data_IF_846298229348
#
_entry.id   IF_846298229348
#
_cell.length_a   1.000
_cell.length_b   1.000
_cell.length_c   1.000
_cell.angle_alpha   90.00
_cell.angle_beta   90.00
_cell.angle_gamma   90.00
#
_symmetry.space_group_name_H-M   'P 1'
#
loop_
_entity.id
_entity.type
_entity.pdbx_description
1 polymer ?
#
# COMPACT_ATOMS: atom_id res chain seq x y z
N UNK A 1 11.15 -26.18 28.38
CA UNK A 1 11.14 -25.55 27.19
C UNK A 1 10.03 -25.05 26.41
N UNK A 2 9.81 -24.40 26.38
CA UNK A 2 8.01 -23.69 26.16
C UNK A 2 8.16 -22.45 24.73
N UNK A 3 7.24 -22.63 23.18
CA UNK A 3 6.80 -22.08 22.54
C UNK A 3 6.67 -20.49 22.64
N UNK A 4 7.70 -19.93 22.96
CA UNK A 4 7.57 -18.25 23.72
C UNK A 4 8.33 -17.64 23.02
N UNK A 5 8.95 -17.54 21.52
CA UNK A 5 10.21 -16.74 20.99
C UNK A 5 9.11 -16.65 19.63
N UNK A 6 8.38 -17.24 19.36
CA UNK A 6 7.97 -17.63 17.70
C UNK A 6 6.60 -16.18 17.77
N UNK A 7 6.02 -15.74 18.85
CA UNK A 7 4.52 -15.51 18.72
C UNK A 7 4.54 -13.36 19.64
N UNK A 8 6.20 -13.48 20.18
CA UNK A 8 5.84 -11.79 20.07
C UNK A 8 7.03 -11.29 19.66
N UNK A 9 6.31 -9.92 18.95
CA UNK A 9 6.57 -9.11 17.53
C UNK A 9 7.68 -9.58 16.17
N UNK A 10 6.30 -10.40 15.73
CA UNK A 10 6.47 -9.99 14.13
C UNK A 10 6.07 -8.54 13.57
N UNK A 11 7.31 -7.38 13.30
CA UNK A 11 7.36 -6.23 13.27
C UNK A 11 6.87 -5.53 11.73
N UNK A 12 5.40 -6.06 11.78
CA UNK A 12 3.96 -5.27 11.04
C UNK A 12 4.28 -3.94 10.96
N UNK A 13 3.72 -3.01 12.25
CA UNK A 13 3.65 -1.54 12.17
C UNK A 13 5.18 -0.99 11.84
N UNK A 14 6.40 -1.86 12.42
CA UNK A 14 7.79 -1.39 11.16
C UNK A 14 7.44 -1.47 9.44
N UNK A 15 6.48 -2.09 9.25
CA UNK A 15 6.71 -2.88 8.16
C UNK A 15 5.53 -1.97 7.29
N UNK A 16 4.66 -1.25 7.79
CA UNK A 16 3.91 0.11 7.79
C UNK A 16 4.62 1.34 7.35
N UNK A 17 5.44 1.55 8.72
CA UNK A 17 6.19 2.67 8.87
C UNK A 17 7.03 2.04 8.29
N UNK A 18 8.10 1.50 7.85
CA UNK A 18 8.80 0.92 6.45
C UNK A 18 8.43 1.19 5.00
N UNK A 19 7.08 0.79 4.64
CA UNK A 19 6.63 0.99 3.26
C UNK A 19 6.03 2.65 3.45
N UNK A 20 5.22 2.84 4.14
CA UNK A 20 4.75 4.36 4.17
C UNK A 20 6.33 5.42 4.47
N UNK A 21 7.13 4.65 4.98
CA UNK A 21 8.32 5.81 5.61
C UNK A 21 10.10 4.85 4.85
N UNK A 22 9.50 4.64 3.45
CA UNK A 22 10.58 4.25 2.52
C UNK A 22 10.91 5.03 1.74
N UNK A 23 9.30 6.59 1.49
CA UNK A 23 9.47 7.91 1.63
C UNK A 23 10.39 8.55 2.42
N UNK A 24 11.23 8.38 2.27
CA UNK A 24 12.89 9.03 3.08
C UNK A 24 12.25 10.60 3.97
N UNK A 25 12.27 10.37 5.23
CA UNK A 25 12.62 11.20 6.04
C UNK A 25 13.02 10.36 7.26
N UNK A 26 14.71 10.71 7.94
CA UNK A 26 15.66 10.77 8.75
C UNK A 26 15.96 12.21 8.77
N UNK A 27 15.67 13.05 9.73
CA UNK A 27 16.19 12.82 10.97
C UNK A 27 15.31 13.59 11.92
N UNK A 28 15.36 13.13 13.32
CA UNK A 28 15.11 13.79 14.57
C UNK A 28 13.50 13.60 15.22
N UNK A 29 13.89 12.76 16.46
CA UNK A 29 12.87 12.85 17.71
C UNK A 29 11.41 11.88 18.00
N UNK A 30 11.64 10.93 18.38
CA UNK A 30 10.79 9.98 19.91
C UNK A 30 10.79 11.30 20.41
N UNK A 31 9.34 12.29 20.32
CA UNK A 31 9.29 13.03 21.10
C UNK A 31 7.79 13.38 20.97
N UNK A 32 6.69 13.43 21.96
CA UNK A 32 5.12 14.36 21.83
C UNK A 32 4.22 13.24 21.24
N UNK A 33 4.01 12.40 21.93
CA UNK A 33 2.50 12.41 21.67
C UNK A 33 1.52 13.50 22.33
N UNK A 34 1.12 14.02 21.64
CA UNK A 34 0.24 15.09 22.05
C UNK A 34 0.20 16.69 21.33
N UNK A 35 -1.17 16.56 19.90
CA UNK A 35 -1.67 17.33 19.44
C UNK A 35 -2.37 17.08 18.15
N UNK A 36 -3.29 16.43 18.09
CA UNK A 36 -3.22 15.49 16.75
C UNK A 36 -4.98 16.59 16.02
N UNK A 37 -5.17 17.76 16.98
CA UNK A 37 -6.45 18.42 16.49
C UNK A 37 -5.62 20.08 15.68
N UNK A 38 -4.34 20.08 15.34
CA UNK A 38 -4.16 21.38 15.04
C UNK A 38 -3.12 21.82 13.34
N UNK A 39 -3.11 20.04 13.24
CA UNK A 39 -2.35 20.00 11.84
C UNK A 39 -3.15 20.13 10.91
N UNK A 40 -4.57 20.11 10.88
CA UNK A 40 -5.71 20.15 9.27
C UNK A 40 -5.42 21.84 8.56
N UNK A 41 -4.57 22.47 8.74
CA UNK A 41 -4.84 23.86 8.13
C UNK A 41 -3.29 24.16 7.70
N UNK A 42 -2.08 23.16 8.26
CA UNK A 42 -0.44 23.87 7.61
C UNK A 42 -0.55 23.02 6.05
N UNK A 43 -0.16 23.87 5.24
CA UNK A 43 0.43 23.25 3.82
C UNK A 43 1.62 22.20 4.03
N UNK A 44 1.16 20.97 3.57
CA UNK A 44 1.62 20.00 3.27
C UNK A 44 2.88 20.28 2.56
N UNK A 45 4.11 19.70 3.04
CA UNK A 45 5.38 19.71 2.13
C UNK A 45 5.20 19.32 0.62
N UNK A 46 5.94 20.01 -0.16
CA UNK A 46 5.92 19.25 -1.55
C UNK A 46 5.91 17.44 -1.75
N UNK A 47 7.04 16.82 -0.23
CA UNK A 47 7.38 15.60 -0.45
C UNK A 47 6.04 14.64 -0.21
N UNK A 48 4.98 15.16 0.91
CA UNK A 48 4.37 14.64 1.59
C UNK A 48 3.12 14.97 0.79
N UNK A 49 2.73 16.45 -0.07
CA UNK A 49 1.58 16.13 -1.08
C UNK A 49 1.44 15.33 -2.12
N UNK A 50 2.84 14.57 -2.28
CA UNK A 50 2.82 13.27 -3.09
C UNK A 50 2.51 11.94 -3.31
N UNK A 51 2.29 12.04 -1.69
CA UNK A 51 1.67 10.84 -1.05
C UNK A 51 0.59 10.18 -1.39
N UNK A 52 0.41 8.74 -1.31
CA UNK A 52 -1.30 8.43 -1.95
C UNK A 52 -2.16 8.68 -1.19
N UNK A 53 -2.27 8.98 0.34
CA UNK A 53 -3.07 10.08 1.17
C UNK A 53 -3.15 10.87 1.00
N UNK A 54 -2.22 11.74 0.53
CA UNK A 54 -2.79 13.30 0.61
C UNK A 54 -3.60 13.61 -0.79
N UNK A 55 -4.09 12.63 -1.76
CA UNK A 55 -5.20 12.68 -2.75
C UNK A 55 -6.38 12.63 -1.82
N UNK A 56 -6.18 11.50 -1.42
CA UNK A 56 -7.72 11.02 -1.13
C UNK A 56 -8.82 12.04 -0.60
N UNK A 57 -8.44 13.06 0.19
CA UNK A 57 -9.57 14.29 0.65
C UNK A 57 -10.15 15.05 -0.77
N UNK A 58 -9.53 15.22 -1.63
CA UNK A 58 -9.68 15.86 -2.70
C UNK A 58 -10.73 15.01 -3.89
N UNK A 59 -10.46 13.84 -3.69
CA UNK A 59 -11.06 12.66 -4.67
C UNK A 59 -12.28 12.02 -4.01
N UNK A 60 -12.37 12.36 -2.44
CA UNK A 60 -13.34 11.47 -1.64
C UNK A 60 -14.76 11.90 -2.42
N UNK A 61 -16.02 11.01 -2.47
CA UNK A 61 -17.07 11.26 -2.73
C UNK A 61 -17.13 11.50 -4.51
N UNK A 62 -16.12 11.23 -5.05
CA UNK A 62 -16.00 11.15 -6.73
C UNK A 62 -16.83 9.82 -7.27
N UNK A 63 -16.42 8.54 -6.70
CA UNK A 63 -16.83 7.29 -7.12
C UNK A 63 -17.07 6.67 -5.69
N UNK A 64 -18.60 5.92 -5.78
CA UNK A 64 -19.02 5.06 -4.78
C UNK A 64 -17.64 3.77 -4.08
N UNK A 65 -16.92 3.57 -4.91
CA UNK A 65 -15.74 2.47 -4.58
C UNK A 65 -14.71 3.25 -3.48
N UNK A 66 -14.24 4.22 -4.24
CA UNK A 66 -13.58 5.36 -3.24
C UNK A 66 -13.51 5.71 -1.79
N UNK A 67 -14.87 6.08 -1.87
CA UNK A 67 -15.66 6.49 -1.13
C UNK A 67 -15.67 5.59 0.20
N UNK A 68 -16.65 4.63 -0.46
CA UNK A 68 -16.43 3.15 0.85
C UNK A 68 -15.02 2.67 1.35
N UNK A 69 -14.60 2.70 0.33
CA UNK A 69 -12.92 1.76 0.92
C UNK A 69 -12.25 3.15 1.67
N UNK A 70 -12.42 4.33 1.73
CA UNK A 70 -11.44 5.29 2.54
C UNK A 70 -12.59 4.97 3.87
N UNK A 71 -13.79 5.35 4.07
CA UNK A 71 -14.72 5.02 5.30
C UNK A 71 -14.24 4.03 5.86
N UNK A 72 -14.44 2.25 5.49
CA UNK A 72 -13.82 1.47 5.63
C UNK A 72 -12.15 1.34 6.45
N UNK A 73 -11.19 2.13 5.69
CA UNK A 73 -10.03 1.85 6.24
C UNK A 73 -10.15 3.14 7.73
N UNK A 74 -10.51 4.16 7.20
CA UNK A 74 -10.94 5.59 8.17
C UNK A 74 -11.04 4.80 9.62
N UNK A 75 -12.02 3.88 9.46
CA UNK A 75 -12.79 3.37 10.63
C UNK A 75 -11.97 1.92 11.39
N UNK A 76 -10.87 1.03 10.60
CA UNK A 76 -10.04 0.44 11.48
C UNK A 76 -9.44 1.28 12.07
N UNK A 77 -8.08 2.15 11.75
CA UNK A 77 -7.47 2.99 11.75
C UNK A 77 -7.75 3.52 13.18
N UNK A 78 -9.17 3.75 13.10
CA UNK A 78 -9.84 4.80 14.41
C UNK A 78 -9.77 3.45 15.34
N UNK A 79 -9.93 2.46 15.17
CA UNK A 79 -10.13 1.26 16.28
C UNK A 79 -8.66 0.65 16.43
N UNK A 80 -7.77 0.48 15.78
CA UNK A 80 -6.39 0.45 15.85
C UNK A 80 -5.91 1.57 17.35
N UNK A 81 -6.20 3.07 16.96
CA UNK A 81 -5.75 3.67 17.83
C UNK A 81 -6.03 3.85 18.63
N UNK A 82 -7.98 3.72 19.54
CA UNK A 82 -8.62 3.21 20.60
C UNK A 82 -7.88 2.08 21.55
N UNK A 83 -7.43 2.76 22.38
CA UNK A 83 -7.10 1.81 23.27
C UNK A 83 -8.30 0.52 23.70
N UNK A 84 -7.71 -0.48 24.19
CA UNK A 84 -8.51 -2.02 24.42
C UNK A 84 -9.46 -2.03 24.93
N UNK A 85 -9.90 -1.08 25.85
CA UNK A 85 -11.01 -0.98 26.64
C UNK A 85 -12.05 -0.19 26.10
N UNK A 86 -11.95 0.39 25.05
CA UNK A 86 -12.99 1.11 24.12
C UNK A 86 -13.35 0.20 22.64
N UNK A 87 -12.59 -0.86 22.76
CA UNK A 87 -13.22 -1.95 21.80
C UNK A 87 -14.21 -2.89 21.59
N UNK A 88 -15.15 -1.95 20.89
CA UNK A 88 -16.44 -3.36 21.13
C UNK A 88 -16.75 -4.42 20.12
N UNK A 89 -17.56 -5.01 20.82
CA UNK A 89 -17.85 -6.34 19.56
C UNK A 89 -18.50 -5.65 18.16
N UNK A 90 -19.28 -4.33 19.18
CA UNK A 90 -20.86 -3.63 18.24
C UNK A 90 -20.07 -2.87 16.89
N UNK A 91 -18.65 -1.96 17.81
CA UNK A 91 -17.38 -1.90 16.72
C UNK A 91 -16.95 -2.42 15.58
N UNK A 92 -16.70 -3.63 15.88
CA UNK A 92 -16.22 -4.41 14.86
C UNK A 92 -17.33 -4.97 13.39
N UNK A 93 -18.77 -5.52 14.37
CA UNK A 93 -19.28 -5.14 12.50
C UNK A 93 -19.71 -4.08 11.96
N UNK A 94 -19.09 -2.76 12.83
CA UNK A 94 -19.94 -1.96 12.05
C UNK A 94 -18.86 -1.93 11.16
N UNK A 95 -17.51 -1.99 11.50
CA UNK A 95 -16.32 -2.01 10.42
C UNK A 95 -16.39 -3.33 9.41
N UNK A 96 -17.09 -4.35 9.22
CA UNK A 96 -17.66 -5.56 8.99
C UNK A 96 -18.42 -5.03 7.79
N UNK A 97 -19.21 -4.13 7.97
CA UNK A 97 -20.14 -3.92 7.36
C UNK A 97 -19.91 -2.49 6.30
N UNK A 98 -18.84 -1.67 6.68
CA UNK A 98 -18.13 -1.28 5.53
C UNK A 98 -17.47 -1.72 4.79
N UNK A 99 -16.74 -3.09 5.56
CA UNK A 99 -15.60 -3.68 4.47
C UNK A 99 -16.69 -4.24 3.07
N UNK A 100 -18.01 -4.77 3.49
CA UNK A 100 -18.40 -5.67 2.69
C UNK A 100 -19.10 -4.53 1.99
N UNK A 101 -19.73 -3.44 2.00
CA UNK A 101 -20.15 -2.10 1.70
C UNK A 101 -19.22 -1.60 0.21
N UNK A 102 -18.07 -1.53 0.52
CA UNK A 102 -16.84 -1.28 0.15
C UNK A 102 -16.45 -2.35 -0.80
N UNK A 103 -16.18 -4.21 -0.73
CA UNK A 103 -16.15 -4.23 -1.86
C UNK A 103 -17.39 -4.73 -2.72
N UNK A 104 -18.28 -4.57 -2.38
CA UNK A 104 -19.50 -4.22 -3.46
C UNK A 104 -19.44 -3.49 -4.75
N UNK A 105 -19.28 -2.46 -4.02
CA UNK A 105 -19.01 -0.91 -4.67
C UNK A 105 -18.04 -1.23 -5.72
N UNK A 106 -16.53 -1.82 -5.30
CA UNK A 106 -15.24 -2.02 -5.68
C UNK A 106 -15.78 -3.24 -7.01
N UNK A 107 -16.52 -3.74 -6.85
CA UNK A 107 -17.00 -5.34 -7.69
C UNK A 107 -17.76 -4.65 -9.09
N UNK A 108 -18.70 -3.71 -8.53
CA UNK A 108 -19.32 -2.69 -9.36
C UNK A 108 -18.78 -1.93 -9.97
N UNK A 109 -17.78 -1.22 -9.77
CA UNK A 109 -16.69 -0.31 -10.56
C UNK A 109 -15.53 -1.31 -11.61
N UNK A 110 -15.02 -2.53 -10.79
CA UNK A 110 -14.53 -3.50 -11.68
C UNK A 110 -15.43 -3.97 -13.03
N UNK A 111 -16.60 -4.60 -12.71
CA UNK A 111 -17.22 -4.96 -13.49
C UNK A 111 -17.07 -4.04 -15.16
N UNK A 112 -17.46 -3.02 -15.03
CA UNK A 112 -17.67 -1.72 -15.61
C UNK A 112 -16.24 -1.97 -16.79
N UNK A 113 -16.18 -1.68 -17.66
CA UNK A 113 -15.02 -1.32 -17.99
C UNK A 113 -14.57 -0.15 -18.26
N UNK A 114 -14.88 0.85 -18.39
CA UNK A 114 -14.40 2.38 -18.27
C UNK A 114 -14.00 2.68 -16.90
N UNK A 115 -15.23 2.26 -15.71
CA UNK A 115 -14.95 2.19 -13.89
C UNK A 115 -13.64 1.50 -14.00
N UNK A 116 -13.74 0.16 -14.26
CA UNK A 116 -12.37 -0.67 -13.96
C UNK A 116 -11.25 0.42 -14.15
N UNK A 117 -10.84 0.87 -15.36
CA UNK A 117 -9.74 1.58 -15.75
C UNK A 117 -9.09 2.84 -14.92
N UNK A 118 -10.66 3.52 -14.43
CA UNK A 118 -10.09 4.64 -13.38
C UNK A 118 -9.20 4.32 -12.37
N UNK A 119 -8.25 5.60 -11.95
CA UNK A 119 -7.36 5.29 -10.85
C UNK A 119 -8.08 5.53 -9.41
N UNK A 120 -9.57 6.20 -9.33
CA UNK A 120 -9.94 6.08 -8.29
C UNK A 120 -10.63 4.60 -7.79
N UNK A 121 -10.93 3.25 -8.78
CA UNK A 121 -11.23 2.36 -8.54
C UNK A 121 -9.56 1.46 -8.01
N UNK A 122 -8.58 1.98 -8.71
CA UNK A 122 -7.20 0.78 -8.53
C UNK A 122 -7.33 1.72 -6.79
N UNK A 123 -7.20 2.86 -6.42
CA UNK A 123 -6.95 3.53 -5.22
C UNK A 123 -8.26 2.57 -4.22
N UNK A 124 -9.26 2.34 -4.59
CA UNK A 124 -10.46 1.81 -3.61
C UNK A 124 -10.24 0.23 -3.35
N UNK A 125 -9.60 -0.57 -4.25
CA UNK A 125 -8.48 -2.11 -4.20
C UNK A 125 -7.62 -1.85 -3.45
N UNK A 126 -6.72 -0.79 -3.56
CA UNK A 126 -5.26 -0.74 -2.73
C UNK A 126 -5.33 -0.22 -0.90
N UNK A 127 -7.16 0.32 -0.60
CA UNK A 127 -7.28 0.85 0.58
C UNK A 127 -8.00 -0.24 1.14
N UNK A 128 -8.20 -1.22 0.63
CA UNK A 128 -9.21 -2.71 0.70
C UNK A 128 -8.60 -3.63 0.95
N UNK A 129 -7.29 -3.37 0.26
CA UNK A 129 -5.73 -4.67 0.56
C UNK A 129 -5.23 -4.20 1.57
N UNK A 130 -5.04 -2.93 2.28
CA UNK A 130 -4.52 -2.27 3.62
C UNK A 130 -5.57 -2.50 4.90
N UNK A 131 -6.85 -2.24 4.45
CA UNK A 131 -7.51 -2.61 5.30
C UNK A 131 -7.93 -4.43 5.77
N UNK A 132 -7.91 -5.36 4.85
CA UNK A 132 -7.66 -6.55 5.16
C UNK A 132 -6.57 -7.17 5.92
N UNK A 133 -5.32 -6.55 5.32
CA UNK A 133 -3.52 -6.42 6.22
C UNK A 133 -3.70 -6.06 7.40
N UNK A 134 -4.71 -5.13 7.70
CA UNK A 134 -4.72 -4.69 8.82
C UNK A 134 -5.63 -5.22 9.95
N UNK A 135 -6.57 -5.98 9.53
CA UNK A 135 -7.36 -6.70 9.73
C UNK A 135 -6.84 -8.09 10.80
N UNK A 136 -5.77 -8.47 10.22
CA UNK A 136 -4.93 -9.23 10.82
C UNK A 136 -5.31 -10.80 11.25
N UNK A 137 -6.66 -11.18 10.06
CA UNK A 137 -7.47 -12.94 10.60
C UNK A 137 -6.31 -13.96 9.98
N UNK A 138 -5.91 -14.46 11.04
CA UNK A 138 -4.64 -15.29 10.63
C UNK A 138 -5.06 -16.50 9.54
N UNK A 139 -5.98 -16.96 10.29
CA UNK A 139 -6.22 -18.25 9.61
C UNK A 139 -6.70 -18.25 7.65
N UNK A 140 -7.35 -17.24 7.34
CA UNK A 140 -7.46 -17.42 6.10
C UNK A 140 -6.92 -16.49 5.22
N UNK A 141 -5.91 -15.36 5.60
CA UNK A 141 -5.09 -14.32 4.84
C UNK A 141 -5.47 -13.77 4.08
N UNK A 142 -6.88 -13.42 3.90
CA UNK A 142 -7.78 -12.63 2.87
C UNK A 142 -6.73 -11.89 1.95
N UNK A 143 -6.53 -10.76 2.39
CA UNK A 143 -5.12 -9.68 2.07
C UNK A 143 -4.59 -10.56 0.84
N UNK A 144 -4.23 -11.66 0.93
CA UNK A 144 -3.37 -12.53 -0.42
C UNK A 144 -4.12 -12.48 -1.62
N UNK A 145 -5.35 -13.15 -1.57
CA UNK A 145 -5.94 -13.34 -2.57
C UNK A 145 -6.30 -11.85 -3.26
N UNK A 146 -7.17 -10.41 -2.08
CA UNK A 146 -7.11 -9.61 -2.75
C UNK A 146 -6.17 -8.46 -3.14
N UNK A 147 -4.83 -8.80 -2.65
CA UNK A 147 -3.76 -8.11 -3.18
C UNK A 147 -3.37 -8.88 -4.73
N UNK A 148 -2.98 -9.86 -4.94
CA UNK A 148 -3.55 -10.69 -6.32
C UNK A 148 -4.17 -9.97 -7.38
N UNK A 149 -5.48 -9.63 -6.88
CA UNK A 149 -6.65 -9.15 -7.56
C UNK A 149 -5.64 -7.59 -7.93
N UNK A 150 -5.14 -6.80 -7.08
CA UNK A 150 -4.97 -5.05 -7.37
C UNK A 150 -3.44 -5.55 -7.82
N UNK A 151 -2.91 -6.46 -8.13
CA UNK A 151 -1.94 -6.88 -8.75
C UNK A 151 -2.24 -7.24 -10.27
N UNK A 152 -3.39 -7.60 -10.46
CA UNK A 152 -3.85 -8.02 -11.49
C UNK A 152 -4.30 -6.81 -12.32
N UNK A 153 -4.55 -5.62 -11.41
CA UNK A 153 -5.85 -4.60 -11.59
C UNK A 153 -4.26 -3.66 -12.31
N UNK A 154 -3.12 -3.76 -11.98
CA UNK A 154 -2.19 -2.75 -12.09
C UNK A 154 -1.37 -3.19 -13.58
N UNK A 155 -1.48 -4.44 -13.78
CA UNK A 155 -0.69 -5.04 -14.81
C UNK A 155 -1.80 -4.77 -15.99
N UNK A 156 -3.05 -4.88 -15.48
CA UNK A 156 -4.08 -4.54 -16.69
C UNK A 156 -4.41 -3.04 -16.94
N UNK A 157 -3.66 -1.91 -16.41
CA UNK A 157 -3.20 -0.67 -16.54
C UNK A 157 -2.17 -0.57 -17.79
N UNK A 158 -1.28 -1.02 -17.75
CA UNK A 158 -0.15 -1.28 -18.50
C UNK A 158 0.53 0.03 -17.78
N UNK A 159 1.81 -0.22 -18.08
CA UNK A 159 2.88 0.82 -17.51
C UNK A 159 2.78 2.30 -17.80
N UNK A 160 2.29 1.99 -19.30
CA UNK A 160 2.20 3.92 -20.07
C UNK A 160 0.77 4.93 -19.02
N UNK A 161 0.18 4.17 -18.37
CA UNK A 161 -1.16 4.77 -17.64
C UNK A 161 -1.00 5.36 -16.43
N UNK A 162 0.21 5.08 -16.19
CA UNK A 162 0.84 5.82 -15.10
C UNK A 162 1.64 6.90 -14.80
N UNK A 163 0.54 8.08 -15.33
CA UNK A 163 1.10 9.38 -16.06
C UNK A 163 0.73 10.76 -15.10
N UNK A 164 0.00 10.68 -14.03
CA UNK A 164 -0.68 11.76 -13.29
C UNK A 164 0.36 11.01 -11.65
N UNK A 165 0.44 12.28 -11.16
CA UNK A 165 0.92 12.20 -9.67
C UNK A 165 0.72 11.30 -8.70
N UNK A 166 -1.22 11.26 -8.93
CA UNK A 166 -1.78 10.60 -8.07
C UNK A 166 -1.43 9.06 -8.85
N UNK A 167 -1.47 8.72 -9.98
CA UNK A 167 -1.56 7.63 -10.58
C UNK A 167 -0.23 6.83 -9.98
N UNK A 168 1.02 7.44 -10.29
CA UNK A 168 2.40 7.54 -9.74
C UNK A 168 2.44 6.85 -7.89
N UNK A 169 1.86 7.75 -7.52
CA UNK A 169 1.46 7.62 -5.84
C UNK A 169 0.56 6.14 -5.81
N UNK A 170 -0.20 5.73 -6.76
CA UNK A 170 -0.49 4.54 -6.36
C UNK A 170 0.18 3.39 -6.66
N UNK A 171 1.00 3.39 -7.67
CA UNK A 171 1.88 2.85 -8.30
C UNK A 171 2.92 2.21 -7.43
N UNK A 172 3.49 3.81 -6.31
CA UNK A 172 4.78 3.23 -5.42
C UNK A 172 3.90 3.32 -4.05
N UNK A 173 3.19 3.51 -3.52
CA UNK A 173 1.89 2.78 -2.59
C UNK A 173 2.25 1.41 -2.36
N UNK A 174 2.38 0.46 -3.93
CA UNK A 174 1.64 -0.98 -3.81
C UNK A 174 3.03 -1.26 -4.53
N UNK A 175 3.97 -0.69 -4.56
CA UNK A 175 5.33 -1.08 -5.25
C UNK A 175 5.77 -2.09 -3.73
N UNK A 176 5.72 -2.03 -2.73
CA UNK A 176 6.11 -3.00 -1.36
C UNK A 176 4.96 -4.75 -1.72
N UNK A 177 3.81 -4.55 -1.42
CA UNK A 177 3.08 -5.20 -1.90
C UNK A 177 3.40 -6.41 -2.98
N UNK A 178 3.86 -5.75 -4.20
CA UNK A 178 4.11 -6.27 -5.80
C UNK A 178 5.09 -7.34 -5.31
N UNK A 179 6.10 -6.59 -5.17
CA UNK A 179 7.09 -7.15 -4.95
C UNK A 179 7.48 -8.72 -3.89
N UNK A 180 6.52 -8.30 -2.84
CA UNK A 180 6.52 -9.31 -1.62
C UNK A 180 5.70 -10.51 -2.21
N UNK A 181 4.02 -10.14 -2.90
CA UNK A 181 3.73 -11.57 -3.44
C UNK A 181 4.49 -11.90 -4.65
N UNK A 182 5.45 -11.75 -5.34
CA UNK A 182 6.30 -12.46 -6.18
C UNK A 182 6.94 -13.35 -5.11
N UNK A 183 7.82 -12.53 -4.71
CA UNK A 183 8.60 -13.45 -3.44
C UNK A 183 8.05 -14.51 -2.54
N UNK A 184 7.18 -14.19 -2.42
CA UNK A 184 6.07 -15.91 -1.90
C UNK A 184 5.59 -16.58 -2.43
N UNK A 185 5.47 -16.50 -3.73
CA UNK A 185 4.77 -17.30 -4.63
C UNK A 185 5.89 -17.89 -5.28
N UNK A 186 7.63 -17.44 -5.06
CA UNK A 186 8.86 -17.74 -5.88
C UNK A 186 8.45 -17.62 -7.24
N UNK A 187 8.14 -16.32 -8.00
CA UNK A 187 8.17 -15.54 -9.21
C UNK A 187 9.04 -14.47 -9.17
N UNK A 188 9.83 -14.25 -10.44
CA UNK A 188 9.85 -13.03 -11.21
C UNK A 188 8.89 -11.64 -10.64
N UNK A 189 9.50 -10.66 -10.07
CA UNK A 189 8.41 -9.27 -10.40
C UNK A 189 8.25 -8.75 -11.57
N UNK A 190 7.27 -8.63 -12.01
CA UNK A 190 6.38 -8.07 -13.39
C UNK A 190 7.56 -6.35 -13.31
N UNK A 191 7.53 -5.96 -12.53
CA UNK A 191 8.09 -4.72 -12.40
C UNK A 191 9.25 -4.76 -12.85
N UNK A 192 10.18 -5.80 -12.99
CA UNK A 192 11.80 -5.80 -13.69
C UNK A 192 11.61 -6.16 -15.16
N UNK A 193 10.25 -6.14 -15.98
CA UNK A 193 10.03 -5.55 -17.10
C UNK A 193 10.48 -3.95 -17.43
N UNK A 194 11.43 -3.77 -18.48
CA UNK A 194 11.79 -2.36 -19.00
C UNK A 194 10.92 -1.52 -18.54
N UNK A 195 9.96 -1.60 -19.62
CA UNK A 195 8.60 -1.07 -19.19
C UNK A 195 7.98 -0.49 -17.69
N UNK A 196 8.08 -1.35 -17.27
CA UNK A 196 7.80 -0.99 -15.91
C UNK A 196 8.78 -0.16 -14.79
N UNK A 197 10.05 -1.11 -15.57
CA UNK A 197 11.62 -0.30 -14.24
C UNK A 197 11.59 1.30 -14.94
N UNK A 198 11.01 1.74 -16.24
CA UNK A 198 10.89 2.70 -16.31
C UNK A 198 10.27 3.57 -15.82
N UNK A 199 8.53 3.21 -15.70
CA UNK A 199 7.73 3.86 -15.04
C UNK A 199 7.83 4.22 -13.53
N UNK A 200 8.53 3.13 -12.69
CA UNK A 200 8.58 3.05 -11.59
C UNK A 200 9.74 4.43 -11.52
N UNK A 201 11.00 4.33 -12.01
CA UNK A 201 11.97 5.14 -12.41
C UNK A 201 11.57 6.82 -12.37
N UNK A 202 10.46 7.07 -13.46
CA UNK A 202 9.73 8.20 -13.38
C UNK A 202 8.52 8.31 -11.76
N UNK A 203 8.30 7.75 -11.59
CA UNK A 203 7.48 7.25 -10.23
C UNK A 203 8.37 7.94 -9.27
N UNK A 204 9.57 7.23 -8.45
CA UNK A 204 10.81 7.19 -8.00
C UNK A 204 11.27 8.95 -7.76
N UNK A 205 11.32 9.40 -8.96
CA UNK A 205 12.34 10.68 -9.09
C UNK A 205 10.64 11.99 -8.83
N UNK A 206 9.77 11.38 -8.68
CA UNK A 206 8.31 12.48 -8.30
C UNK A 206 8.66 12.48 -6.18
N UNK A 207 9.31 11.44 -6.03
CA UNK A 207 9.96 11.30 -4.33
C UNK A 207 11.45 11.66 -4.18
N UNK A 208 12.17 11.94 -4.84
CA UNK A 208 13.43 11.84 -4.77
C UNK A 208 13.76 13.26 -3.68
N UNK A 209 14.42 13.24 -3.07
CA UNK A 209 14.88 14.72 -2.76
C UNK A 209 16.17 14.81 -3.94
N UNK A 210 16.08 16.85 -3.59
CA UNK A 210 16.62 17.71 -4.28
C UNK A 210 17.81 17.29 -5.18
N UNK A 211 18.77 16.87 -4.50
CA UNK A 211 19.80 15.93 -4.36
C UNK A 211 20.34 15.01 -5.22
N UNK A 212 21.16 15.64 -6.42
CA UNK A 212 21.08 14.24 -7.48
C UNK A 212 21.64 13.36 -7.11
N UNK A 213 22.73 12.77 -6.21
CA UNK A 213 23.17 11.85 -5.40
C UNK A 213 22.36 10.92 -4.80
N UNK A 214 21.29 11.25 -4.09
CA UNK A 214 20.68 10.66 -3.38
C UNK A 214 19.64 9.91 -3.94
N UNK A 215 19.02 11.00 -5.04
CA UNK A 215 18.02 10.73 -6.07
C UNK A 215 18.21 8.82 -6.51
N UNK A 216 19.71 9.06 -6.93
CA UNK A 216 20.51 7.83 -8.12
C UNK A 216 20.62 6.83 -7.12
N UNK A 217 20.62 6.84 -5.71
CA UNK A 217 20.97 5.72 -4.96
C UNK A 217 19.50 5.35 -4.55
N UNK A 218 18.43 6.33 -4.35
CA UNK A 218 17.17 5.59 -4.17
C UNK A 218 16.53 4.73 -5.46
N UNK A 219 17.16 4.97 -6.99
CA UNK A 219 17.03 4.04 -7.45
C UNK A 219 17.53 3.36 -7.78
N UNK A 220 18.24 3.04 -7.28
CA UNK A 220 19.29 1.58 -7.12
C UNK A 220 18.64 0.91 -6.61
N UNK A 221 18.52 1.58 -5.43
CA UNK A 221 17.46 0.84 -3.97
C UNK A 221 16.64 -0.33 -4.50
N UNK A 222 15.32 0.72 -5.38
CA UNK A 222 14.60 -0.01 -5.82
C UNK A 222 14.63 -0.77 -7.15
N UNK A 223 15.41 -0.90 -7.48
CA UNK A 223 16.15 -1.75 -8.54
C UNK A 223 16.48 -3.25 -8.24
N UNK A 224 16.89 -2.86 -7.01
CA UNK A 224 17.77 -3.97 -6.43
C UNK A 224 16.45 -4.75 -5.86
N UNK A 225 15.57 -4.00 -4.82
CA UNK A 225 14.14 -4.62 -3.99
C UNK A 225 13.50 -5.21 -4.71
N UNK A 226 13.05 -5.18 -6.48
CA UNK A 226 12.30 -5.36 -7.25
C UNK A 226 12.72 -6.31 -7.73
N UNK A 227 14.19 -6.77 -8.00
CA UNK A 227 15.27 -8.17 -8.33
C UNK A 227 15.06 -8.78 -7.56
N UNK A 228 14.33 -9.04 -6.26
CA UNK A 228 15.18 -10.08 -5.05
C UNK A 228 14.43 -11.12 -5.33
N UNK A 229 13.08 -11.04 -5.47
CA UNK A 229 12.18 -12.09 -5.99
C UNK A 229 12.89 -13.24 -7.00
N UNK A 230 13.75 -12.86 -8.09
CA UNK A 230 14.29 -13.08 -9.05
C UNK A 230 15.33 -13.84 -8.63
N UNK A 231 16.25 -12.95 -7.98
CA UNK A 231 17.34 -13.67 -7.15
C UNK A 231 17.06 -15.01 -6.46
N UNK A 232 16.15 -14.86 -5.52
CA UNK A 232 15.62 -15.77 -4.86
C UNK A 232 14.63 -17.47 -5.35
N UNK A 233 14.17 -16.82 -6.32
CA UNK A 233 13.47 -17.83 -7.29
C UNK A 233 14.98 -18.81 -7.76
N UNK A 234 15.71 -18.08 -8.77
CA UNK A 234 17.07 -19.01 -8.74
C UNK A 234 18.17 -19.50 -7.96
N UNK A 235 18.31 -18.96 -6.72
CA UNK A 235 18.65 -19.76 -5.91
C UNK A 235 17.93 -20.78 -5.22
N UNK A 236 16.59 -20.72 -5.14
CA UNK A 236 15.62 -21.77 -4.45
C UNK A 236 15.70 -23.29 -5.89
N UNK A 237 15.80 -22.42 -7.29
CA UNK A 237 15.97 -23.69 -8.23
C UNK A 237 16.88 -24.30 -8.39
N UNK A 238 18.18 -23.89 -8.06
CA UNK A 238 19.68 -24.50 -7.48
C UNK A 238 19.94 -25.23 -6.52
N UNK A 239 18.95 -24.62 -5.86
CA UNK A 239 19.18 -25.77 -4.36
C UNK A 239 17.74 -26.98 -4.23
N UNK A 240 17.12 -27.01 -5.27
CA UNK A 240 16.28 -28.13 -5.68
C UNK A 240 16.69 -28.81 -7.24
N UNK A 241 17.76 -28.70 -7.42
CA UNK A 241 18.17 -29.31 -8.44
C UNK A 241 19.09 -30.25 -8.16
#
# INVERSE_FOLDING_TARGET
GNIQWLSQKIPFLSLVESLIGLHFEIPHLRSECGSYREASHAPLSPADSRKLLSFIPSRYGRVPSLTHAADCLSARLQQIIQADSQRTSIGEVVILDHHAMALKALQVAIDDPDARMLPETLCAAELLYFFELLNGRPEIHPYKYHGAGVSRLIQLREPENFTTDFEKALLMAYTGPLFNEALLDNTACFLMEDRWLKTLNTSIAQYSPSSPGLADSVLEIWSHIVNLPALFKETTDLVLS
#
